data_IF_172349159819
#
_entry.id   IF_172349159819
#
_cell.length_a   1.000
_cell.length_b   1.000
_cell.length_c   1.000
_cell.angle_alpha   90.00
_cell.angle_beta   90.00
_cell.angle_gamma   90.00
#
_symmetry.space_group_name_H-M   'P 1'
#
loop_
_entity.id
_entity.type
_entity.pdbx_description
1 polymer ?
#
# COMPACT_ATOMS: atom_id res chain seq x y z
N UNK A 1 -27.55 0.26 -11.59
CA UNK A 1 -27.22 1.10 -9.94
C UNK A 1 -26.06 2.21 -10.27
N UNK A 2 -25.27 1.85 -11.29
CA UNK A 2 -24.07 2.83 -10.84
C UNK A 2 -24.50 4.41 -10.29
N UNK A 3 -25.71 4.88 -10.83
CA UNK A 3 -26.47 5.83 -10.86
C UNK A 3 -26.55 6.03 -9.59
N UNK A 4 -27.16 5.05 -8.58
CA UNK A 4 -27.30 5.15 -7.48
C UNK A 4 -26.33 6.25 -6.54
N UNK A 5 -24.80 5.10 -6.92
CA UNK A 5 -23.75 5.41 -6.26
C UNK A 5 -22.63 7.11 -6.82
N UNK A 6 -23.16 7.00 -8.01
CA UNK A 6 -22.83 8.18 -8.69
C UNK A 6 -23.47 9.68 -7.93
N UNK A 7 -24.90 9.51 -7.21
CA UNK A 7 -25.97 10.10 -6.31
C UNK A 7 -25.04 10.10 -5.64
N UNK A 8 -24.38 9.16 -4.84
CA UNK A 8 -24.03 9.06 -3.20
C UNK A 8 -22.98 9.53 -2.76
N UNK A 9 -21.97 9.15 -3.85
CA UNK A 9 -20.70 10.13 -4.27
C UNK A 9 -21.47 11.42 -4.32
N UNK A 10 -21.62 12.07 -5.41
CA UNK A 10 -21.81 13.59 -5.23
C UNK A 10 -22.36 14.35 -3.72
N UNK A 11 -22.92 13.59 -3.35
CA UNK A 11 -23.44 14.34 -2.04
C UNK A 11 -22.38 14.15 -0.96
N UNK A 12 -21.23 12.44 -0.87
CA UNK A 12 -19.79 12.72 -0.24
C UNK A 12 -19.02 14.17 -0.77
N UNK A 13 -18.99 14.72 -1.94
CA UNK A 13 -18.28 15.64 -2.31
C UNK A 13 -18.42 16.93 -1.92
N UNK A 14 -19.87 17.49 -2.02
CA UNK A 14 -20.58 18.07 -1.88
C UNK A 14 -20.37 18.31 -0.01
N UNK A 15 -20.15 17.53 0.85
CA UNK A 15 -20.28 17.35 2.26
C UNK A 15 -18.83 17.20 2.83
N UNK A 16 -17.73 17.26 1.75
CA UNK A 16 -17.07 16.42 2.36
C UNK A 16 -16.24 15.38 3.02
N UNK A 17 -17.42 14.46 2.85
CA UNK A 17 -17.27 13.24 3.54
C UNK A 17 -16.38 12.00 3.14
N UNK A 18 -15.10 12.48 3.23
CA UNK A 18 -14.16 11.48 2.29
C UNK A 18 -13.73 10.29 3.31
N UNK A 19 -14.02 9.75 4.10
CA UNK A 19 -14.55 8.62 4.54
C UNK A 19 -15.39 7.88 3.51
N UNK A 20 -16.46 7.90 3.87
CA UNK A 20 -17.93 7.28 2.69
C UNK A 20 -17.05 7.23 1.68
N UNK A 21 -16.79 8.32 0.82
CA UNK A 21 -16.48 8.48 -0.60
C UNK A 21 -15.14 7.03 -0.29
N UNK A 22 -14.61 7.31 0.27
CA UNK A 22 -13.14 5.84 -0.07
C UNK A 22 -13.95 4.63 0.27
N UNK A 23 -15.08 4.49 0.89
CA UNK A 23 -15.40 3.05 0.69
C UNK A 23 -16.14 2.74 -0.12
N UNK A 24 -16.78 3.93 -0.94
CA UNK A 24 -17.67 3.70 -2.20
C UNK A 24 -16.91 3.54 -3.39
N UNK A 25 -15.92 4.18 -3.45
CA UNK A 25 -15.00 4.34 -4.31
C UNK A 25 -14.05 2.81 -4.97
N UNK A 26 -13.72 2.14 -3.27
CA UNK A 26 -12.71 1.12 -3.17
C UNK A 26 -13.56 -0.09 -3.99
N UNK A 27 -12.68 -0.71 -4.94
CA UNK A 27 -12.64 -1.94 -5.50
C UNK A 27 -13.40 -3.12 -4.78
N UNK A 28 -13.12 -2.91 -3.11
CA UNK A 28 -13.79 -4.61 -2.43
C UNK A 28 -15.29 -3.85 -1.94
N UNK A 29 -15.69 -2.62 -2.41
CA UNK A 29 -16.60 -2.19 -1.54
C UNK A 29 -18.03 -2.71 -2.57
N UNK A 30 -19.06 -3.78 -1.96
CA UNK A 30 -19.70 -5.02 -2.01
C UNK A 30 -21.15 -4.69 -3.24
N UNK A 31 -20.37 -3.60 -4.10
CA UNK A 31 -21.90 -3.53 -5.18
C UNK A 31 -21.75 -3.70 -6.36
N UNK A 32 -22.11 -4.45 -6.86
CA UNK A 32 -22.41 -5.04 -8.59
C UNK A 32 -22.70 -3.76 -9.49
N UNK A 33 -21.64 -4.24 -10.17
CA UNK A 33 -22.40 -2.51 -11.13
C UNK A 33 -22.67 -3.27 -12.40
N UNK A 34 -23.33 -3.15 -13.25
CA UNK A 34 -23.81 -4.35 -14.39
C UNK A 34 -23.96 -2.97 -15.88
N UNK A 35 -23.91 -1.92 -15.26
CA UNK A 35 -24.52 -0.80 -16.50
C UNK A 35 -23.14 -0.71 -17.16
N UNK A 36 -23.50 -0.58 -18.70
CA UNK A 36 -22.64 -0.36 -19.42
C UNK A 36 -21.50 0.88 -19.43
N UNK A 37 -20.12 0.92 -20.65
CA UNK A 37 -19.62 1.82 -20.34
C UNK A 37 -20.39 3.73 -20.75
N UNK A 38 -21.24 3.41 -22.09
CA UNK A 38 -21.46 4.67 -22.40
C UNK A 38 -23.17 4.96 -20.73
N UNK A 39 -23.55 4.08 -20.39
CA UNK A 39 -24.52 4.47 -19.32
C UNK A 39 -23.86 4.77 -17.87
N UNK A 40 -22.71 4.28 -17.35
CA UNK A 40 -21.40 5.40 -16.59
C UNK A 40 -21.27 6.23 -17.19
N UNK A 41 -21.05 6.80 -18.05
CA UNK A 41 -20.27 7.80 -18.52
C UNK A 41 -21.79 9.15 -18.87
N UNK A 42 -23.41 8.52 -18.99
CA UNK A 42 -24.18 9.42 -18.88
C UNK A 42 -24.27 9.76 -17.85
N UNK A 43 -24.45 9.14 -16.56
CA UNK A 43 -24.74 9.01 -15.23
C UNK A 43 -24.21 9.53 -14.65
N UNK A 44 -22.72 9.49 -14.98
CA UNK A 44 -21.52 10.71 -14.25
C UNK A 44 -21.72 11.96 -14.57
N UNK A 45 -21.87 12.37 -15.86
CA UNK A 45 -22.26 13.31 -16.12
C UNK A 45 -23.40 13.95 -15.88
N UNK A 46 -24.50 13.55 -16.00
CA UNK A 46 -25.75 13.69 -15.41
C UNK A 46 -25.79 14.25 -13.63
N UNK A 47 -24.70 13.81 -12.92
CA UNK A 47 -24.76 13.46 -11.34
C UNK A 47 -23.56 14.61 -10.76
N UNK A 48 -22.80 14.79 -11.80
CA UNK A 48 -21.58 16.20 -11.36
C UNK A 48 -21.46 17.28 -12.40
N UNK A 49 -22.69 17.98 -11.77
CA UNK A 49 -22.87 19.12 -12.23
C UNK A 49 -22.16 20.39 -11.29
N UNK A 50 -21.27 21.52 -12.82
CA UNK A 50 -21.07 22.71 -11.87
C UNK A 50 -19.27 22.52 -11.42
N UNK A 51 -19.26 22.98 -10.07
CA UNK A 51 -17.94 22.20 -9.24
C UNK A 51 -17.61 21.01 -9.09
N UNK A 52 -18.61 19.92 -9.27
CA UNK A 52 -18.53 19.14 -9.54
C UNK A 52 -17.67 18.06 -10.73
N UNK A 53 -18.08 19.19 -11.71
CA UNK A 53 -17.72 18.01 -12.87
C UNK A 53 -16.80 17.76 -13.11
N UNK A 54 -15.32 18.83 -12.65
CA UNK A 54 -14.23 17.26 -12.98
C UNK A 54 -13.96 16.32 -12.13
N UNK A 55 -14.70 15.86 -11.12
CA UNK A 55 -14.65 14.60 -10.63
C UNK A 55 -16.00 13.22 -11.37
N UNK A 56 -16.67 13.76 -12.53
CA UNK A 56 -17.86 13.19 -13.30
C UNK A 56 -16.99 12.16 -13.90
N UNK A 57 -15.70 12.24 -14.95
CA UNK A 57 -14.95 11.58 -15.80
C UNK A 57 -13.84 10.66 -14.74
N UNK A 58 -13.56 11.03 -13.57
CA UNK A 58 -12.92 10.07 -12.60
C UNK A 58 -14.01 9.50 -11.68
N UNK A 59 -15.05 9.36 -11.69
CA UNK A 59 -16.02 8.67 -10.78
C UNK A 59 -16.29 7.58 -12.21
N UNK A 60 -16.20 7.70 -13.01
CA UNK A 60 -16.54 7.34 -14.46
C UNK A 60 -15.70 6.06 -14.71
N UNK A 61 -14.26 6.52 -15.03
CA UNK A 61 -13.31 5.27 -14.53
C UNK A 61 -13.19 4.50 -13.47
N UNK A 62 -13.73 5.09 -12.42
CA UNK A 62 -13.43 3.68 -11.02
C UNK A 62 -14.85 3.12 -10.98
N UNK A 63 -16.26 3.65 -11.90
CA UNK A 63 -17.09 2.70 -11.70
C UNK A 63 -16.79 1.94 -13.17
N UNK A 64 -16.53 2.25 -14.05
CA UNK A 64 -15.81 1.08 -15.06
C UNK A 64 -14.62 0.09 -14.84
N UNK A 65 -14.10 0.50 -14.08
CA UNK A 65 -12.67 -0.24 -13.67
C UNK A 65 -12.89 -1.57 -12.50
N UNK A 66 -14.13 -1.40 -11.90
CA UNK A 66 -14.73 -1.88 -10.85
C UNK A 66 -15.68 -3.30 -11.84
N UNK A 67 -16.54 -2.77 -12.52
CA UNK A 67 -17.00 -3.67 -13.56
C UNK A 67 -16.05 -4.25 -14.02
N UNK A 68 -15.31 -3.93 -14.77
CA UNK A 68 -14.08 -5.14 -15.09
C UNK A 68 -13.89 -5.97 -14.74
N UNK A 69 -13.59 -5.47 -13.25
CA UNK A 69 -12.63 -6.27 -11.99
C UNK A 69 -13.82 -7.17 -11.82
N UNK A 70 -15.02 -7.20 -11.40
CA UNK A 70 -16.37 -8.19 -11.46
C UNK A 70 -16.15 -9.30 -12.70
N UNK A 71 -15.92 -8.86 -13.76
CA UNK A 71 -15.69 -9.70 -15.08
C UNK A 71 -14.91 -10.18 -15.06
N UNK A 72 -13.70 -10.60 -13.90
CA UNK A 72 -12.31 -10.87 -14.46
C UNK A 72 -11.18 -10.04 -15.23
N UNK A 73 -11.90 -9.26 -15.85
CA UNK A 73 -10.59 -8.33 -16.65
C UNK A 73 -9.94 -7.72 -16.54
N UNK A 74 -9.11 -7.90 -15.34
CA UNK A 74 -8.09 -7.21 -14.65
C UNK A 74 -6.44 -6.18 -15.79
N UNK A 75 -6.63 -6.73 -16.95
CA UNK A 75 -5.71 -5.63 -17.27
C UNK A 75 -6.60 -4.56 -17.72
N UNK A 76 -7.98 -4.42 -18.43
CA UNK A 76 -8.55 -3.66 -18.62
C UNK A 76 -9.23 -2.55 -17.29
N UNK A 77 -9.64 -3.55 -16.44
CA UNK A 77 -9.62 -3.06 -14.99
C UNK A 77 -8.39 -2.00 -14.52
N UNK A 78 -7.35 -2.40 -14.86
CA UNK A 78 -5.74 -1.74 -14.21
C UNK A 78 -6.03 -0.45 -15.07
N UNK A 79 -6.09 -0.39 -16.45
CA UNK A 79 -5.64 0.83 -17.16
C UNK A 79 -7.13 1.58 -16.89
N UNK A 80 -8.35 1.30 -16.77
CA UNK A 80 -9.19 2.81 -16.20
C UNK A 80 -9.22 2.65 -15.18
N UNK A 81 -8.57 2.32 -14.45
CA UNK A 81 -8.52 2.43 -12.82
C UNK A 81 -7.42 3.86 -12.70
N UNK A 82 -6.21 3.42 -13.81
CA UNK A 82 -5.21 4.62 -13.59
C UNK A 82 -5.23 5.73 -14.24
N UNK A 83 -6.13 5.48 -15.20
CA UNK A 83 -6.67 6.57 -16.35
C UNK A 83 -7.29 7.79 -14.96
N UNK A 84 -8.62 6.43 -14.39
CA UNK A 84 -9.00 7.90 -13.46
C UNK A 84 -8.47 8.42 -12.12
N UNK A 85 -7.27 7.49 -12.16
CA UNK A 85 -6.25 8.00 -11.00
C UNK A 85 -5.30 9.31 -11.22
N UNK A 86 -4.63 9.27 -12.51
CA UNK A 86 -4.29 10.17 -12.95
C UNK A 86 -5.04 11.72 -12.75
N UNK A 87 -6.72 11.45 -13.21
CA UNK A 87 -8.00 12.91 -13.47
C UNK A 87 -7.68 13.15 -12.16
N UNK A 88 -7.90 12.02 -11.08
CA UNK A 88 -7.80 12.29 -9.65
C UNK A 88 -7.10 13.57 -9.07
N UNK A 89 -5.67 12.85 -9.61
CA UNK A 89 -4.75 13.42 -8.77
C UNK A 89 -4.02 15.01 -9.23
N UNK A 90 -4.94 15.62 -10.83
CA UNK A 90 -5.01 16.42 -11.27
C UNK A 90 -5.79 17.98 -10.39
N UNK A 91 -7.07 16.72 -9.81
CA UNK A 91 -7.69 17.39 -8.69
C UNK A 91 -7.25 17.81 -7.02
N UNK A 92 -6.66 16.17 -6.66
CA UNK A 92 -5.71 16.15 -5.54
C UNK A 92 -5.10 17.35 -5.31
N UNK A 93 -4.54 17.86 -6.63
CA UNK A 93 -3.41 19.05 -6.14
C UNK A 93 -4.10 20.36 -5.66
N UNK A 94 -4.82 20.64 -6.19
CA UNK A 94 -5.79 21.98 -5.57
C UNK A 94 -6.39 22.10 -4.37
N UNK A 95 -6.97 20.51 -3.58
CA UNK A 95 -7.14 20.14 -2.76
C UNK A 95 -6.37 20.52 -2.12
N UNK A 96 -7.42 19.97 -0.05
CA UNK A 96 -6.43 20.07 0.90
C UNK A 96 -6.59 18.36 1.30
N UNK A 97 -6.16 17.91 2.64
CA UNK A 97 -6.04 17.04 3.33
C UNK A 97 -7.44 16.01 3.59
N UNK A 98 -8.62 16.63 2.79
CA UNK A 98 -9.97 15.95 3.35
C UNK A 98 -9.43 14.72 2.48
N UNK A 99 -9.16 14.86 1.21
CA UNK A 99 -8.79 13.57 0.01
C UNK A 99 -8.06 12.60 0.67
N UNK A 100 -7.22 13.01 1.15
CA UNK A 100 -6.40 11.63 1.61
C UNK A 100 -6.69 9.90 1.89
N UNK A 101 -7.79 10.02 2.45
CA UNK A 101 -8.51 8.74 2.83
C UNK A 101 -9.02 7.97 1.21
N UNK A 102 -8.86 9.06 0.65
CA UNK A 102 -9.49 8.63 -0.79
C UNK A 102 -8.04 8.37 -1.85
N UNK A 103 -7.53 9.06 -1.64
CA UNK A 103 -6.45 8.70 -2.35
C UNK A 103 -5.41 7.33 -1.64
N UNK A 104 -5.83 6.98 -0.34
CA UNK A 104 -5.16 5.58 0.58
C UNK A 104 -6.13 4.35 -0.17
N UNK A 105 -7.28 5.09 -0.72
CA UNK A 105 -7.94 3.71 -1.10
C UNK A 105 -7.11 3.65 -2.55
N UNK A 106 -7.52 4.79 -3.50
CA UNK A 106 -7.00 4.41 -5.03
C UNK A 106 -5.81 4.17 -5.63
N UNK A 107 -4.62 4.44 -4.40
CA UNK A 107 -3.20 3.92 -3.96
C UNK A 107 -3.29 2.51 -3.92
N UNK A 108 -4.00 1.87 -2.65
CA UNK A 108 -4.23 0.63 -2.73
C UNK A 108 -4.57 -0.39 -3.79
N UNK A 109 -5.73 0.17 -4.57
CA UNK A 109 -6.38 -0.70 -5.16
C UNK A 109 -5.79 -0.72 -7.02
N UNK A 110 -4.90 0.32 -6.89
CA UNK A 110 -4.07 0.20 -8.35
C UNK A 110 -3.04 -0.82 -8.06
N UNK A 111 -2.66 -0.71 -6.82
CA UNK A 111 -1.71 -1.89 -6.83
C UNK A 111 -1.85 -3.48 -6.72
N UNK A 112 -3.32 -3.58 -6.33
CA UNK A 112 -3.76 -4.66 -6.35
C UNK A 112 -4.32 -5.36 -7.42
N UNK A 113 -4.92 -4.16 -8.45
CA UNK A 113 -5.54 -4.32 -10.05
C UNK A 113 -4.26 -4.46 -10.75
N UNK A 114 -2.94 -3.61 -10.41
CA UNK A 114 -1.48 -4.21 -11.88
C UNK A 114 -1.02 -5.49 -11.30
N UNK A 115 -1.03 -5.94 -9.74
CA UNK A 115 -0.60 -7.45 -9.74
C UNK A 115 -1.60 -8.29 -10.30
N UNK A 116 -2.86 -8.23 -9.63
CA UNK A 116 -4.08 -9.19 -10.94
C UNK A 116 -3.62 -9.10 -12.33
N UNK A 117 -3.52 -7.97 -12.80
CA UNK A 117 -3.62 -7.79 -13.61
C UNK A 117 -2.19 -8.76 -15.07
N UNK A 118 -0.84 -8.40 -13.78
CA UNK A 118 0.10 -8.87 -14.28
C UNK A 118 0.46 -10.04 -13.97
N UNK A 119 -0.20 -10.78 -13.01
CA UNK A 119 -0.76 -12.24 -12.64
C UNK A 119 -1.34 -12.70 -13.89
N UNK A 120 -2.35 -12.54 -14.31
CA UNK A 120 -3.41 -13.09 -15.12
C UNK A 120 -2.50 -12.66 -16.83
N UNK A 121 -1.91 -11.77 -16.61
CA UNK A 121 -1.25 -12.22 -18.03
C UNK A 121 0.41 -13.10 -18.05
N UNK A 122 0.79 -13.00 -17.06
CA UNK A 122 1.91 -14.23 -17.04
C UNK A 122 1.23 -15.35 -16.78
N UNK A 123 0.07 -16.27 -16.67
CA UNK A 123 -0.30 -17.15 -16.90
C UNK A 123 -0.80 -17.29 -18.18
N UNK A 124 -1.42 -16.27 -18.75
CA UNK A 124 -1.76 -16.61 -20.40
C UNK A 124 -0.42 -16.94 -21.36
N UNK A 125 0.61 -16.27 -20.77
CA UNK A 125 2.20 -15.86 -21.83
C UNK A 125 2.77 -17.13 -20.80
N UNK A 126 3.08 -17.32 -20.06
CA UNK A 126 3.82 -18.66 -19.80
C UNK A 126 5.03 -17.85 -19.40
N UNK A 127 5.50 -16.67 -18.97
CA UNK A 127 6.37 -16.00 -18.43
C UNK A 127 5.93 -14.97 -17.40
N UNK A 128 7.19 -14.37 -16.64
CA UNK A 128 6.88 -13.24 -15.75
C UNK A 128 6.87 -12.08 -16.08
N UNK A 129 5.41 -11.33 -16.19
CA UNK A 129 5.26 -10.24 -15.94
C UNK A 129 5.10 -8.94 -15.40
N UNK A 130 5.47 -7.80 -15.59
CA UNK A 130 5.22 -7.15 -13.81
C UNK A 130 5.00 -5.11 -14.76
N UNK A 131 4.72 -5.17 -16.10
CA UNK A 131 4.37 -4.15 -16.50
C UNK A 131 3.36 -2.81 -16.44
N UNK A 132 2.39 -3.72 -15.56
CA UNK A 132 1.01 -2.86 -15.09
C UNK A 132 1.81 -2.95 -13.43
N UNK A 133 2.32 -3.59 -12.61
CA UNK A 133 3.26 -2.92 -11.26
C UNK A 133 4.14 -1.68 -11.56
N UNK A 134 4.80 -2.29 -12.71
CA UNK A 134 5.85 -0.68 -13.19
C UNK A 134 5.16 0.52 -13.27
N UNK A 135 4.17 0.13 -14.17
CA UNK A 135 3.36 1.20 -14.37
C UNK A 135 2.59 2.10 -13.17
N UNK A 136 2.14 1.34 -12.16
CA UNK A 136 1.55 1.75 -10.72
C UNK A 136 2.68 2.39 -10.13
N UNK A 137 3.56 2.18 -9.94
CA UNK A 137 5.06 2.57 -9.05
C UNK A 137 5.59 3.73 -9.48
N UNK A 138 5.13 3.83 -10.91
CA UNK A 138 5.33 5.56 -11.58
C UNK A 138 4.14 6.19 -11.27
N UNK A 139 2.99 5.63 -11.35
CA UNK A 139 2.07 6.88 -11.14
C UNK A 139 1.30 7.26 -9.66
N UNK A 140 1.87 6.23 -8.36
CA UNK A 140 2.11 6.22 -6.78
C UNK A 140 3.48 7.09 -6.63
N UNK A 141 4.47 7.10 -7.37
CA UNK A 141 5.37 8.10 -6.97
C UNK A 141 5.09 9.85 -7.18
N UNK A 142 4.03 9.62 -8.15
CA UNK A 142 3.43 11.35 -8.49
C UNK A 142 2.70 11.99 -7.30
N UNK A 143 1.95 10.45 -7.12
CA UNK A 143 0.93 11.04 -5.74
C UNK A 143 1.83 11.01 -4.30
N UNK A 144 2.44 10.52 -3.85
CA UNK A 144 3.96 10.47 -3.31
C UNK A 144 4.72 11.71 -3.49
N UNK A 145 5.10 12.48 -4.45
CA UNK A 145 5.91 13.79 -4.38
C UNK A 145 5.00 14.84 -4.38
N UNK A 146 3.30 14.57 -4.38
CA UNK A 146 2.68 15.68 -4.44
C UNK A 146 2.43 15.99 -2.78
N UNK A 147 2.23 14.44 -2.57
CA UNK A 147 1.88 14.79 -1.03
C UNK A 147 2.89 15.07 0.08
N UNK A 148 4.16 14.38 -0.15
CA UNK A 148 5.07 14.69 0.72
C UNK A 148 5.48 16.51 1.17
N UNK A 149 5.51 16.55 -0.57
CA UNK A 149 6.06 18.07 -0.66
C UNK A 149 5.17 18.98 -0.51
N UNK A 150 3.74 19.19 -0.05
CA UNK A 150 2.36 19.74 0.49
C UNK A 150 3.11 21.16 1.05
N UNK A 151 2.62 22.38 0.87
CA UNK A 151 3.27 23.36 1.42
C UNK A 151 2.20 24.09 2.28
N UNK A 152 0.82 23.35 2.47
CA UNK A 152 -0.58 24.09 3.00
C UNK A 152 0.01 23.90 4.43
N UNK A 153 -0.61 24.45 5.02
CA UNK A 153 -0.31 24.91 6.82
C UNK A 153 -1.04 23.45 7.58
N UNK A 154 -0.43 22.94 8.99
CA UNK A 154 -0.37 21.97 9.34
C UNK A 154 -1.25 20.88 9.17
N UNK A 155 -2.30 21.86 10.12
CA UNK A 155 -3.62 21.77 9.99
C UNK A 155 -5.02 20.99 8.68
N UNK A 156 -4.23 21.25 7.46
CA UNK A 156 -4.84 21.28 5.85
C UNK A 156 -3.78 20.20 5.03
N UNK A 157 -2.53 20.39 6.29
CA UNK A 157 -1.49 19.47 4.72
C UNK A 157 -2.06 18.50 5.07
N UNK A 158 -1.61 17.84 3.69
CA UNK A 158 -1.09 16.44 2.76
C UNK A 158 -0.64 15.02 3.13
N UNK A 159 0.53 15.81 4.28
CA UNK A 159 1.89 15.40 4.40
C UNK A 159 1.84 13.96 5.17
N UNK A 160 0.79 13.88 6.15
CA UNK A 160 0.42 13.06 7.06
C UNK A 160 -0.01 11.75 6.53
N UNK A 161 -0.42 11.85 4.74
CA UNK A 161 -0.70 10.71 4.44
C UNK A 161 0.24 9.98 3.21
N UNK A 162 1.31 10.63 3.75
CA UNK A 162 2.51 10.50 2.80
C UNK A 162 2.78 8.55 2.94
N UNK A 163 2.81 8.76 4.36
CA UNK A 163 3.72 7.07 4.68
C UNK A 163 2.72 6.00 4.43
N UNK A 164 1.16 6.19 4.03
CA UNK A 164 0.45 5.12 3.81
C UNK A 164 1.01 4.68 2.34
N UNK A 165 1.47 5.57 0.93
CA UNK A 165 1.67 5.92 -0.10
C UNK A 165 2.96 5.21 -0.34
N UNK A 166 4.21 5.61 1.02
CA UNK A 166 5.33 4.79 0.52
C UNK A 166 5.08 3.18 1.19
N UNK A 167 4.21 2.55 2.29
CA UNK A 167 4.36 1.47 2.51
C UNK A 167 3.46 0.56 1.28
N UNK A 168 3.27 1.45 0.42
CA UNK A 168 2.35 0.73 -0.91
C UNK A 168 3.63 0.26 -2.29
N UNK A 169 4.38 1.44 -2.24
CA UNK A 169 5.80 1.20 -3.09
C UNK A 169 6.82 0.65 -1.86
N UNK A 170 7.10 0.52 -1.36
CA UNK A 170 7.92 -0.86 -0.61
C UNK A 170 7.28 -2.53 -0.78
N UNK A 171 5.79 -2.33 -0.77
CA UNK A 171 5.18 -3.13 -1.44
C UNK A 171 5.45 -3.80 -3.02
N UNK A 172 5.36 -2.57 -4.13
CA UNK A 172 5.77 -3.36 -5.17
C UNK A 172 7.45 -2.96 -5.24
N UNK A 173 8.10 -2.31 -4.69
CA UNK A 173 9.45 -2.63 -4.97
C UNK A 173 10.22 -4.04 -4.20
N UNK A 174 9.68 -4.82 -3.27
CA UNK A 174 9.62 -6.03 -2.78
C UNK A 174 9.36 -7.06 -3.67
N UNK A 175 8.03 -6.53 -4.64
CA UNK A 175 7.80 -7.60 -5.62
C UNK A 175 8.10 -7.72 -6.85
N UNK A 176 9.16 -6.50 -7.41
CA UNK A 176 9.50 -5.91 -8.55
C UNK A 176 11.43 -6.44 -8.08
N UNK A 177 11.54 -6.90 -6.79
CA UNK A 177 13.21 -6.84 -6.56
C UNK A 177 14.16 -5.66 -6.67
N UNK A 178 13.86 -4.69 -6.85
CA UNK A 178 13.85 -2.88 -7.02
C UNK A 178 14.45 -2.39 -5.91
N UNK A 179 15.20 -3.24 -4.67
CA UNK A 179 15.07 -2.67 -3.29
C UNK A 179 15.96 -1.36 -3.11
N UNK A 180 16.78 -1.39 -4.29
CA UNK A 180 17.76 -0.35 -4.04
C UNK A 180 16.95 1.38 -4.39
N UNK A 181 15.62 1.49 -4.45
CA UNK A 181 14.83 2.65 -5.37
C UNK A 181 14.42 2.88 -3.91
N UNK A 182 14.20 2.28 -2.67
CA UNK A 182 13.66 2.05 -1.86
C UNK A 182 14.73 3.48 -0.46
N UNK A 183 16.08 3.93 -0.85
CA UNK A 183 16.63 4.59 -0.30
C UNK A 183 15.98 5.80 -0.76
N UNK A 184 15.70 6.53 -1.98
CA UNK A 184 15.30 7.57 -2.41
C UNK A 184 14.01 8.31 -1.68
N UNK A 185 13.27 6.92 -1.03
CA UNK A 185 11.98 7.45 -0.31
C UNK A 185 12.14 7.41 1.05
N UNK A 186 12.78 6.71 1.57
CA UNK A 186 13.53 6.95 3.01
C UNK A 186 14.11 7.90 3.06
N UNK A 187 14.80 8.80 2.57
CA UNK A 187 15.43 9.68 2.31
C UNK A 187 14.69 10.63 3.07
N UNK A 188 13.51 10.99 1.55
CA UNK A 188 12.66 11.88 1.67
C UNK A 188 11.03 11.97 3.03
N UNK A 189 10.90 10.58 3.36
CA UNK A 189 10.28 10.57 4.73
C UNK A 189 11.57 10.96 6.29
N UNK A 190 12.72 11.04 6.30
CA UNK A 190 13.63 10.96 7.26
C UNK A 190 14.04 12.51 7.27
N UNK A 191 13.41 13.25 6.20
CA UNK A 191 13.34 15.09 5.97
C UNK A 191 11.93 15.03 6.67
N UNK A 192 10.79 14.30 7.26
CA UNK A 192 9.58 14.26 7.71
C UNK A 192 9.56 14.48 9.65
N UNK A 193 8.56 15.19 10.05
CA UNK A 193 8.43 14.49 11.62
C UNK A 193 7.67 13.50 11.54
N UNK A 194 8.56 12.11 11.84
CA UNK A 194 7.63 10.79 11.85
C UNK A 194 7.01 10.89 12.84
N UNK A 195 6.83 11.30 13.64
CA UNK A 195 5.62 11.49 15.16
C UNK A 195 4.37 12.08 14.11
N UNK A 196 4.36 12.57 13.15
CA UNK A 196 2.86 13.01 12.66
C UNK A 196 2.18 11.81 11.32
N UNK A 197 2.86 10.71 11.49
CA UNK A 197 2.13 9.56 10.51
C UNK A 197 1.24 8.76 11.42
N UNK A 198 0.88 8.26 10.73
CA UNK A 198 -0.26 6.89 11.68
C UNK A 198 0.31 6.09 12.51
N UNK A 199 0.19 5.62 13.63
CA UNK A 199 1.26 4.66 14.64
C UNK A 199 1.06 3.06 13.45
N UNK A 200 -0.05 2.85 12.49
CA UNK A 200 -0.31 1.90 11.89
C UNK A 200 1.01 1.75 10.60
N UNK A 201 0.98 3.26 9.90
CA UNK A 201 1.76 3.13 9.02
C UNK A 201 3.16 3.27 9.06
N UNK A 202 3.77 3.81 10.41
CA UNK A 202 5.28 3.91 11.06
C UNK A 202 5.49 2.51 11.51
N UNK A 203 4.55 1.63 11.82
CA UNK A 203 5.13 0.21 11.86
C UNK A 203 5.30 -0.58 10.73
N UNK A 204 4.40 -0.51 9.23
CA UNK A 204 4.66 -0.95 8.43
C UNK A 204 5.84 -0.79 8.21
N UNK A 205 6.44 0.82 8.14
CA UNK A 205 7.16 1.48 7.57
C UNK A 205 8.75 0.92 7.79
N UNK A 206 9.09 1.13 9.40
CA UNK A 206 9.88 0.85 10.31
C UNK A 206 9.77 -0.92 9.99
N UNK A 207 8.90 -1.34 9.21
CA UNK A 207 9.22 -3.06 9.26
C UNK A 207 10.11 -3.27 7.93
N UNK A 208 9.38 -2.58 6.92
CA UNK A 208 10.45 -2.87 5.35
C UNK A 208 11.77 -1.84 5.70
N UNK A 209 11.78 -0.94 6.22
CA UNK A 209 13.37 -0.60 6.43
C UNK A 209 13.82 -1.23 7.24
N UNK A 210 13.50 -1.77 8.34
CA UNK A 210 14.30 -3.12 8.93
C UNK A 210 15.11 -4.35 7.96
N UNK A 211 13.77 -4.83 7.15
CA UNK A 211 14.69 -5.51 5.86
C UNK A 211 15.43 -4.95 4.30
N UNK A 212 15.01 -3.78 4.61
CA UNK A 212 15.92 -3.36 3.45
C UNK A 212 17.73 -3.08 4.47
N UNK A 213 17.73 -2.92 5.39
CA UNK A 213 18.95 -2.39 6.13
C UNK A 213 19.39 -3.74 6.89
N UNK A 214 18.74 -4.96 6.70
CA UNK A 214 19.10 -6.34 7.03
C UNK A 214 19.87 -6.91 5.53
N UNK A 215 18.94 -6.74 4.49
CA UNK A 215 19.90 -7.05 2.79
C UNK A 215 21.41 -5.78 2.84
N UNK A 216 21.50 -4.96 3.20
CA UNK A 216 22.00 -4.06 3.84
C UNK A 216 23.41 -4.28 4.02
N UNK A 217 23.69 -5.59 4.98
CA UNK A 217 24.22 -6.40 5.96
C UNK A 217 24.41 -4.89 7.52
N UNK A 218 23.08 -4.61 7.45
CA UNK A 218 23.35 -2.99 8.57
C UNK A 218 22.54 -3.46 9.58
N UNK A 219 23.20 -4.64 10.25
CA UNK A 219 22.26 -5.26 11.23
C UNK A 219 21.96 -4.63 12.55
N UNK A 220 22.88 -4.02 13.26
CA UNK A 220 22.13 -3.07 14.38
C UNK A 220 20.74 -2.47 13.71
N UNK A 221 21.14 -1.55 12.92
CA UNK A 221 20.13 -0.55 12.45
C UNK A 221 18.77 -1.29 12.79
N UNK A 222 18.91 -2.30 11.67
CA UNK A 222 17.90 -3.44 10.94
C UNK A 222 17.10 -3.89 12.72
N UNK A 223 17.90 -4.39 13.18
CA UNK A 223 17.53 -4.52 14.61
C UNK A 223 16.40 -3.48 15.29
N UNK A 224 17.09 -2.04 15.55
CA UNK A 224 15.99 -0.96 16.21
C UNK A 224 15.08 -0.64 15.29
N UNK A 225 15.08 -0.99 14.03
CA UNK A 225 13.38 -0.76 13.19
C UNK A 225 12.30 -1.86 13.18
N UNK A 226 13.10 -3.12 13.20
CA UNK A 226 12.32 -3.95 13.55
C UNK A 226 11.65 -4.29 15.14
N UNK A 227 12.91 -3.79 15.78
CA UNK A 227 12.57 -3.82 17.27
C UNK A 227 11.03 -2.75 17.74
N UNK A 228 11.06 -1.78 16.89
CA UNK A 228 10.59 -0.40 16.78
C UNK A 228 9.16 -1.21 16.37
N UNK A 229 8.69 -1.71 15.12
CA UNK A 229 7.94 -2.13 14.61
C UNK A 229 7.08 -3.31 15.60
N UNK A 230 7.99 -4.07 16.01
CA UNK A 230 8.08 -5.01 17.21
C UNK A 230 6.61 -4.93 18.20
N UNK A 231 7.26 -3.84 18.62
CA UNK A 231 7.03 -3.35 20.08
C UNK A 231 5.93 -2.38 19.49
N UNK A 232 5.34 -1.93 18.56
CA UNK A 232 4.03 -0.95 18.37
C UNK A 232 3.46 -1.73 17.81
N UNK A 233 3.25 -2.55 17.04
CA UNK A 233 2.32 -3.40 16.28
C UNK A 233 1.36 -4.26 17.54
N UNK A 234 0.37 -3.84 16.99
CA UNK A 234 -1.17 -4.46 18.49
C UNK A 234 -1.00 -6.05 18.98
N UNK A 235 -1.31 -6.47 20.03
CA UNK A 235 -1.11 -7.57 20.65
C UNK A 235 -1.69 -8.71 19.00
N UNK A 236 -2.91 -8.00 18.86
CA UNK A 236 -4.07 -9.06 18.56
C UNK A 236 -3.72 -9.01 16.65
N UNK A 237 -2.77 -8.40 16.25
CA UNK A 237 -2.25 -8.44 14.83
C UNK A 237 -1.10 -10.36 14.95
N UNK A 238 -1.62 -10.92 15.59
CA UNK A 238 -0.70 -12.20 15.76
C UNK A 238 0.48 -12.55 14.23
N UNK A 239 -0.50 -12.27 13.02
CA UNK A 239 0.26 -12.65 11.71
C UNK A 239 1.37 -11.36 11.35
N UNK A 240 0.79 -10.43 12.18
CA UNK A 240 1.83 -9.48 11.85
C UNK A 240 2.83 -9.12 12.49
N UNK A 241 2.93 -9.69 13.84
CA UNK A 241 4.18 -9.56 14.56
C UNK A 241 4.63 -11.27 14.26
N UNK A 242 4.64 -11.91 14.07
CA UNK A 242 4.80 -13.16 13.15
C UNK A 242 5.84 -12.66 12.09
N UNK A 243 5.17 -12.24 11.39
CA UNK A 243 6.23 -11.45 10.07
C UNK A 243 7.29 -10.53 10.18
N UNK A 244 6.78 -10.04 11.27
CA UNK A 244 7.94 -8.75 12.26
C UNK A 244 9.21 -10.03 12.52
N UNK A 245 8.99 -11.12 13.63
CA UNK A 245 9.81 -11.80 13.88
C UNK A 245 10.42 -12.54 12.99
N UNK A 246 9.83 -13.08 11.93
CA UNK A 246 11.12 -13.77 10.82
C UNK A 246 11.89 -13.07 10.75
N UNK A 247 11.82 -11.75 10.22
CA UNK A 247 12.79 -10.94 10.10
C UNK A 247 14.13 -10.61 11.37
N UNK A 248 13.09 -10.53 12.71
CA UNK A 248 13.88 -9.99 13.91
C UNK A 248 14.68 -10.87 14.23
N UNK A 249 14.44 -12.20 14.67
CA UNK A 249 14.88 -13.31 14.73
C UNK A 249 16.60 -13.72 14.51
N UNK A 250 16.62 -13.73 12.97
CA UNK A 250 17.43 -13.85 12.73
C UNK A 250 18.95 -12.60 12.76
N UNK A 251 18.04 -11.76 12.52
CA UNK A 251 19.14 -10.27 13.20
C UNK A 251 19.60 -10.52 14.39
N UNK A 252 18.35 -10.69 15.46
CA UNK A 252 19.05 -10.83 16.52
C UNK A 252 19.97 -12.28 16.69
N UNK A 253 19.76 -13.37 16.03
CA UNK A 253 20.80 -14.01 16.10
C UNK A 253 21.80 -13.95 15.24
N UNK A 254 22.21 -13.05 14.40
CA UNK A 254 23.67 -12.68 14.28
C UNK A 254 24.31 -11.60 15.02
N UNK A 255 23.37 -11.16 15.87
CA UNK A 255 23.96 -9.73 17.22
C UNK A 255 24.23 -11.07 18.02
N UNK A 256 24.10 -12.23 18.43
CA UNK A 256 24.38 -13.47 19.43
C UNK A 256 23.43 -13.13 20.40
N UNK A 257 22.37 -12.86 20.54
CA UNK A 257 20.61 -13.20 20.89
C UNK A 257 20.16 -14.00 21.12
N UNK A 258 19.60 -14.95 21.23
CA UNK A 258 19.01 -16.12 21.33
C UNK A 258 17.72 -15.78 21.46
N UNK A 259 16.51 -16.87 20.65
CA UNK A 259 15.36 -16.52 20.57
C UNK A 259 14.86 -17.67 22.09
N UNK A 260 14.06 -17.30 22.55
CA UNK A 260 13.59 -17.92 23.97
C UNK A 260 12.58 -18.87 23.52
N UNK A 261 12.71 -20.34 23.64
CA UNK A 261 11.57 -21.24 23.17
C UNK A 261 9.85 -21.00 23.65
N UNK A 262 10.22 -19.93 24.57
CA UNK A 262 8.22 -19.60 24.72
C UNK A 262 7.91 -18.40 23.41
N UNK A 263 8.59 -17.77 22.71
CA UNK A 263 8.74 -16.77 21.80
C UNK A 263 8.40 -17.68 20.23
N UNK A 264 9.18 -19.03 20.18
CA UNK A 264 9.47 -19.94 19.33
C UNK A 264 7.61 -20.17 19.25
N UNK A 265 7.23 -21.10 20.25
CA UNK A 265 6.46 -21.50 20.16
C UNK A 265 5.14 -20.84 19.88
N UNK A 266 4.66 -19.19 21.16
CA UNK A 266 4.09 -18.57 20.92
C UNK A 266 3.62 -18.22 19.21
N UNK A 267 4.47 -18.10 18.21
CA UNK A 267 4.51 -17.24 17.20
C UNK A 267 4.61 -18.28 16.15
N UNK A 268 4.99 -19.70 16.50
CA UNK A 268 5.27 -20.99 15.48
C UNK A 268 6.48 -20.63 14.38
N UNK A 269 7.57 -20.58 15.44
CA UNK A 269 9.17 -20.18 14.57
C UNK A 269 9.54 -20.85 14.73
N UNK A 270 9.16 -22.53 14.80
CA UNK A 270 10.06 -23.64 14.18
C UNK A 270 11.54 -23.70 13.65
N UNK A 271 11.29 -23.31 12.48
CA UNK A 271 12.20 -22.69 11.85
C UNK A 271 13.41 -22.59 12.53
N UNK A 272 13.44 -21.82 13.32
CA UNK A 272 14.92 -21.15 14.26
C UNK A 272 14.99 -22.08 15.63
N UNK A 273 14.44 -23.32 15.94
CA UNK A 273 14.72 -23.73 17.43
C UNK A 273 16.11 -24.67 16.94
N UNK A 274 16.18 -25.19 15.87
CA UNK A 274 17.54 -26.29 16.05
C UNK A 274 18.41 -25.17 15.16
N UNK A 275 18.46 -23.94 14.70
CA UNK A 275 19.42 -22.76 14.65
C UNK A 275 20.19 -22.20 16.14
N UNK A 276 18.89 -21.91 16.80
CA UNK A 276 19.14 -21.91 18.32
C UNK A 276 19.87 -22.31 18.86
N UNK A 277 19.63 -23.34 18.89
CA UNK A 277 20.19 -24.74 20.13
C UNK A 277 21.63 -24.96 19.05
N UNK A 278 21.84 -25.23 18.00
CA UNK A 278 23.40 -25.35 17.01
C UNK A 278 24.31 -24.15 17.39
N UNK A 279 24.21 -22.77 17.56
CA UNK A 279 24.40 -21.63 17.66
C UNK A 279 25.14 -22.06 19.15
N UNK A 280 23.80 -22.16 20.12
CA UNK A 280 24.31 -22.31 21.64
C UNK A 280 25.30 -23.47 21.81
N UNK A 281 25.24 -24.65 21.16
CA UNK A 281 26.55 -25.48 21.52
C UNK A 281 27.82 -25.38 20.46
N UNK A 282 27.78 -24.44 19.90
CA UNK A 282 29.00 -24.21 19.06
C UNK A 282 29.33 -25.39 17.86
N UNK A 283 27.70 -25.97 17.59
CA UNK A 283 27.94 -27.29 16.55
C UNK A 283 27.86 -26.56 15.16
N UNK A 284 28.76 -26.36 14.83
CA UNK A 284 28.66 -25.79 13.10
C UNK A 284 28.31 -27.10 11.80
N UNK A 285 28.61 -28.54 12.75
CA UNK A 285 28.23 -29.37 11.32
C UNK A 285 26.39 -29.52 11.90
N UNK A 286 25.70 -29.09 12.49
CA UNK A 286 23.85 -29.47 13.31
C UNK A 286 23.79 -27.82 12.06
N UNK A 287 24.53 -26.79 12.02
CA UNK A 287 24.01 -25.57 11.75
C UNK A 287 23.84 -26.00 10.52
N UNK A 288 24.42 -26.70 9.72
CA UNK A 288 24.93 -26.33 8.32
C UNK A 288 23.94 -27.36 7.65
N UNK A 289 23.29 -28.29 8.31
CA UNK A 289 22.11 -29.15 7.85
C UNK A 289 20.53 -28.78 7.73
#
# INVERSE_FOLDING_TARGET
MSGAIAKEVAVCLNRKQSGRLAQLLSMDYSVSISDNDAAIDAQSRANFGGALQPYAPVIASFLKAKRLAQENKYEQAYDEHIAGFIEFLEIFRDETNWLIPVLHTLVHDARLLARQADTAISMQRGDEVHDKLKNAEQNLKKAFSMTINDRAAAEVSKKPGALYIVNQLFKIYFQLNTISLCRNIIRAVDLQDFSRFSKRDQVTYKYYVGRILMYEDQYHKAEEHLMFAWRHCHIEYTRNKRMILKFLVPVKLILGVMPSPKLIEAYNLEEYKGIAESIRQGNVAVFNK
#
